data_IF_381364357580
#
_entry.id   IF_381364357580
#
_cell.length_a   1.000
_cell.length_b   1.000
_cell.length_c   1.000
_cell.angle_alpha   90.00
_cell.angle_beta   90.00
_cell.angle_gamma   90.00
#
_symmetry.space_group_name_H-M   'P 1'
#
loop_
_entity.id
_entity.type
_entity.pdbx_description
1 polymer ?
#
# COMPACT_ATOMS: atom_id res chain seq x y z
N UNK A 1 -2.10 -13.52 4.69
CA UNK A 1 -3.07 -12.04 3.77
C UNK A 1 -2.05 -10.94 3.83
N UNK A 2 -1.76 -10.10 2.87
CA UNK A 2 -1.44 -8.46 2.76
C UNK A 2 -1.86 -7.41 3.30
N UNK A 3 -1.23 -6.93 3.92
CA UNK A 3 -1.61 -5.75 4.35
C UNK A 3 -2.06 -5.45 5.67
N UNK A 4 -1.63 -6.17 6.58
CA UNK A 4 -2.21 -6.62 8.09
C UNK A 4 -1.39 -5.76 9.08
N UNK A 5 -0.16 -5.26 8.77
CA UNK A 5 0.21 -4.43 8.79
C UNK A 5 -0.36 -2.63 8.73
N UNK A 6 -0.90 -2.66 7.65
CA UNK A 6 -1.37 -1.60 7.65
C UNK A 6 -2.84 -1.52 8.30
N UNK A 7 -3.59 -2.80 8.37
CA UNK A 7 -5.16 -2.70 8.93
C UNK A 7 -4.49 -2.17 11.34
N UNK A 8 -3.41 -2.95 11.41
CA UNK A 8 -2.77 -2.68 12.60
C UNK A 8 -2.68 -1.06 12.98
N UNK A 9 -2.57 -0.31 11.92
CA UNK A 9 -2.45 1.34 12.17
C UNK A 9 -3.86 2.09 12.56
N UNK A 10 -4.69 1.60 11.64
CA UNK A 10 -6.10 2.08 12.10
C UNK A 10 -7.09 1.43 12.60
N UNK A 11 -6.36 -0.01 13.53
CA UNK A 11 -6.97 -0.67 14.60
C UNK A 11 -6.28 0.09 15.79
N UNK A 12 -5.29 0.92 15.88
CA UNK A 12 -4.70 1.77 17.09
C UNK A 12 -5.80 3.06 16.88
N UNK A 13 -5.57 3.56 15.63
CA UNK A 13 -6.24 5.12 15.68
C UNK A 13 -8.29 4.88 15.40
N UNK A 14 -8.90 3.83 15.89
CA UNK A 14 -9.92 3.66 16.09
C UNK A 14 -10.31 3.04 17.12
N UNK A 15 -9.49 2.77 18.16
CA UNK A 15 -9.29 2.62 19.68
C UNK A 15 -8.94 3.65 20.50
N UNK A 16 -8.43 5.22 19.88
CA UNK A 16 -8.25 6.07 20.24
C UNK A 16 -9.76 7.40 20.42
N UNK A 17 -9.73 7.83 21.42
CA UNK A 17 -11.04 8.34 21.77
C UNK A 17 -11.32 10.03 21.12
N UNK A 18 -12.52 10.37 20.70
CA UNK A 18 -12.53 11.51 19.97
C UNK A 18 -11.91 12.68 20.43
N UNK A 19 -10.97 12.95 19.65
CA UNK A 19 -10.32 14.24 20.03
C UNK A 19 -9.03 13.95 20.93
N UNK A 20 -8.58 12.71 21.21
CA UNK A 20 -7.40 12.04 21.76
C UNK A 20 -6.23 12.12 20.32
N UNK A 21 -4.91 13.16 20.45
CA UNK A 21 -4.20 13.12 19.39
C UNK A 21 -3.47 11.14 19.25
N UNK A 22 -3.53 10.32 18.28
CA UNK A 22 -2.69 9.43 18.17
C UNK A 22 -1.26 9.55 18.02
N UNK A 23 -0.51 8.84 18.94
CA UNK A 23 1.17 9.02 18.45
C UNK A 23 1.17 8.24 17.31
N UNK A 24 2.21 9.22 16.04
CA UNK A 24 2.58 8.34 14.68
C UNK A 24 3.75 7.33 15.14
N UNK A 25 2.95 5.92 14.62
CA UNK A 25 3.68 4.74 15.22
C UNK A 25 4.73 4.64 13.53
N UNK A 26 5.92 5.41 14.02
CA UNK A 26 6.98 5.31 12.45
C UNK A 26 7.23 4.16 11.88
N UNK A 27 7.38 3.34 13.27
CA UNK A 27 8.14 1.84 12.85
C UNK A 27 6.99 1.40 12.35
N UNK A 28 5.85 0.94 12.46
CA UNK A 28 4.55 0.26 11.67
C UNK A 28 4.24 0.90 10.40
N UNK A 29 4.47 2.04 10.28
CA UNK A 29 4.01 2.62 9.08
C UNK A 29 5.37 2.78 8.18
N UNK A 30 6.81 3.08 8.44
CA UNK A 30 8.23 2.24 7.43
C UNK A 30 7.96 0.97 7.02
N UNK A 31 7.53 -0.32 7.83
CA UNK A 31 7.10 -1.03 7.22
C UNK A 31 6.40 -1.28 6.33
N UNK A 32 5.14 -0.87 6.61
CA UNK A 32 4.13 -0.79 5.36
C UNK A 32 4.61 -0.34 4.06
N UNK A 33 5.24 1.18 4.27
CA UNK A 33 5.99 1.25 2.79
C UNK A 33 6.68 0.34 2.67
N UNK A 34 7.82 -0.45 3.04
CA UNK A 34 8.77 -1.32 2.64
C UNK A 34 7.94 -2.43 2.15
N UNK A 35 6.73 -3.37 2.51
CA UNK A 35 5.68 -3.61 2.03
C UNK A 35 5.38 -3.43 0.35
N UNK A 36 4.94 -2.30 0.45
CA UNK A 36 4.38 -1.50 -1.01
C UNK A 36 5.88 -1.66 -1.35
N UNK A 37 7.12 -1.04 -1.30
CA UNK A 37 8.07 -1.37 -2.21
C UNK A 37 8.16 -2.48 -2.66
N UNK A 38 8.15 -3.75 -1.93
CA UNK A 38 8.02 -5.03 -2.21
C UNK A 38 6.78 -5.74 -3.41
N UNK A 39 5.86 -5.21 -2.88
CA UNK A 39 4.71 -5.34 -4.05
C UNK A 39 5.08 -4.72 -5.35
N UNK A 40 5.36 -3.67 -4.91
CA UNK A 40 5.79 -2.64 -6.60
C UNK A 40 6.63 -3.45 -7.54
N UNK A 41 7.71 -3.87 -6.49
CA UNK A 41 8.98 -4.25 -7.37
C UNK A 41 7.97 -5.26 -8.12
N UNK A 42 7.24 -6.29 -7.46
CA UNK A 42 7.17 -7.86 -7.85
C UNK A 42 5.51 -7.37 -8.84
N UNK A 43 5.07 -6.83 -8.57
CA UNK A 43 4.47 -6.15 -10.07
C UNK A 43 4.78 -5.62 -11.39
N UNK A 44 5.71 -4.73 -11.08
CA UNK A 44 6.31 -4.44 -12.34
C UNK A 44 6.77 -5.92 -13.04
N UNK A 45 7.99 -6.37 -12.20
CA UNK A 45 8.59 -7.43 -12.42
C UNK A 45 7.35 -8.45 -13.53
N UNK A 46 6.56 -8.74 -12.83
CA UNK A 46 4.87 -9.65 -13.49
C UNK A 46 4.71 -8.99 -14.76
N UNK A 47 4.45 -7.53 -14.67
CA UNK A 47 3.93 -6.92 -16.09
C UNK A 47 4.98 -7.01 -17.27
N UNK A 48 6.44 -6.58 -16.71
CA UNK A 48 7.69 -6.66 -17.78
C UNK A 48 7.96 -7.97 -18.37
N UNK A 49 7.52 -8.91 -17.47
CA UNK A 49 7.32 -9.96 -18.14
C UNK A 49 6.50 -10.70 -18.89
N UNK A 50 5.44 -10.24 -18.93
CA UNK A 50 4.13 -10.33 -19.72
C UNK A 50 4.55 -9.85 -20.83
N UNK A 51 4.94 -8.81 -20.93
CA UNK A 51 5.11 -7.56 -22.40
C UNK A 51 6.14 -8.27 -22.90
N UNK A 52 7.03 -8.98 -22.24
CA UNK A 52 8.45 -9.88 -23.20
C UNK A 52 7.91 -10.93 -23.59
N UNK A 53 6.86 -11.43 -22.86
CA UNK A 53 6.11 -12.57 -24.29
C UNK A 53 5.03 -12.17 -25.01
N UNK A 54 4.77 -10.79 -25.13
CA UNK A 54 4.09 -10.39 -25.81
C UNK A 54 2.74 -10.98 -25.69
N UNK A 55 2.14 -11.14 -24.52
CA UNK A 55 1.22 -11.31 -23.78
C UNK A 55 0.18 -9.98 -23.87
N UNK A 56 -1.08 -10.54 -24.12
CA UNK A 56 -1.97 -9.17 -23.81
C UNK A 56 -2.73 -8.81 -22.53
N UNK A 57 -1.92 -7.78 -21.70
CA UNK A 57 -2.18 -7.68 -19.98
C UNK A 57 -4.08 -7.71 -19.86
N UNK A 58 -5.08 -6.99 -21.03
CA UNK A 58 -6.09 -7.05 -20.58
C UNK A 58 -6.86 -8.07 -20.88
N UNK A 59 -6.51 -9.31 -21.74
CA UNK A 59 -7.22 -10.27 -22.06
C UNK A 59 -6.98 -11.62 -21.24
N UNK A 60 -5.60 -11.47 -20.97
CA UNK A 60 -4.45 -12.60 -20.48
C UNK A 60 -5.15 -12.88 -18.82
N UNK A 61 -5.35 -13.97 -18.91
CA UNK A 61 -6.21 -14.40 -17.63
C UNK A 61 -4.75 -16.12 -16.65
N UNK A 62 -3.83 -15.91 -17.00
CA UNK A 62 -2.75 -16.59 -16.65
C UNK A 62 -2.02 -15.98 -15.10
N UNK A 63 -1.29 -16.93 -14.73
CA UNK A 63 -1.17 -17.50 -13.10
C UNK A 63 -0.64 -15.53 -13.06
N UNK A 64 0.61 -15.11 -13.65
CA UNK A 64 1.29 -13.91 -13.87
C UNK A 64 0.47 -12.67 -14.03
N UNK A 65 -0.52 -12.58 -14.37
CA UNK A 65 -1.75 -11.94 -14.43
C UNK A 65 -2.15 -11.62 -13.27
N UNK A 66 -2.88 -12.95 -12.54
CA UNK A 66 -3.35 -12.67 -11.62
C UNK A 66 -2.61 -12.43 -10.48
N UNK A 67 -1.10 -12.76 -10.46
CA UNK A 67 0.02 -12.14 -9.22
C UNK A 67 0.14 -11.19 -9.42
N UNK A 68 0.16 -9.88 -10.52
CA UNK A 68 0.18 -9.00 -10.54
C UNK A 68 -0.86 -7.93 -10.24
N UNK A 69 -2.57 -8.56 -10.66
CA UNK A 69 -3.76 -8.11 -9.66
C UNK A 69 -3.46 -7.94 -8.52
N UNK A 70 -3.24 -8.97 -7.66
CA UNK A 70 -2.78 -9.33 -6.02
C UNK A 70 -1.75 -8.15 -5.65
N UNK A 71 -0.90 -8.00 -6.42
CA UNK A 71 0.41 -6.77 -5.75
C UNK A 71 -0.04 -5.46 -5.94
N UNK A 72 -1.12 -5.29 -7.26
CA UNK A 72 -1.93 -3.98 -7.58
C UNK A 72 -2.81 -3.83 -6.38
N UNK A 73 -3.68 -4.97 -6.04
CA UNK A 73 -4.64 -4.89 -5.18
C UNK A 73 -4.27 -4.30 -3.61
N UNK A 74 -2.88 -5.19 -3.55
CA UNK A 74 -2.45 -4.97 -2.09
C UNK A 74 -1.89 -3.43 -2.09
N UNK A 75 -1.10 -2.87 -2.91
CA UNK A 75 -1.17 -1.38 -2.93
C UNK A 75 -2.20 -0.57 -2.53
N UNK A 76 -3.74 -0.74 -3.54
CA UNK A 76 -4.03 0.00 -3.33
C UNK A 76 -4.79 -0.22 -1.88
N UNK A 77 -4.89 -1.18 -1.22
CA UNK A 77 -5.19 -1.56 0.62
C UNK A 77 -4.43 -0.74 1.09
N UNK A 78 -3.31 -0.86 1.02
CA UNK A 78 -2.15 0.20 1.60
C UNK A 78 -1.99 1.32 1.85
N UNK A 79 -2.70 2.26 0.45
CA UNK A 79 -2.57 3.42 0.13
C UNK A 79 -3.96 3.67 0.74
N UNK A 80 -5.15 3.15 1.10
CA UNK A 80 -6.35 3.61 1.77
C UNK A 80 -5.80 3.71 2.53
N UNK A 81 -5.08 2.19 3.89
CA UNK A 81 -4.98 2.40 5.31
C UNK A 81 -3.98 3.46 5.92
N UNK A 82 -2.88 3.79 4.68
CA UNK A 82 -2.10 5.12 5.38
C UNK A 82 -2.67 5.87 5.24
N UNK A 83 -3.61 6.43 3.86
CA UNK A 83 -4.08 7.79 3.79
C UNK A 83 -4.98 7.73 5.27
N UNK A 84 -6.36 7.12 5.54
CA UNK A 84 -6.84 7.09 6.31
C UNK A 84 -6.15 7.31 8.03
N UNK A 85 -5.03 6.51 8.21
CA UNK A 85 -4.03 6.45 8.96
C UNK A 85 -3.90 8.02 9.51
N UNK A 86 -3.21 8.65 8.07
CA UNK A 86 -2.49 9.66 8.14
C UNK A 86 -4.06 11.25 8.32
N UNK A 87 -4.81 10.90 7.95
CA UNK A 87 -5.90 11.87 7.79
C UNK A 87 -6.35 12.31 9.59
N UNK A 88 -5.85 10.90 10.36
CA UNK A 88 -6.83 10.73 11.58
C UNK A 88 -5.46 10.82 12.68
N UNK A 89 -4.09 11.03 12.64
CA UNK A 89 -3.32 11.77 13.67
C UNK A 89 -2.81 12.83 13.38
N UNK A 90 -3.84 13.89 12.87
CA UNK A 90 -2.78 15.20 12.32
C UNK A 90 -1.73 15.41 11.75
N UNK A 91 -1.96 16.34 10.57
CA UNK A 91 -1.27 16.88 9.57
C UNK A 91 -0.46 17.35 10.45
N UNK A 92 1.02 16.49 10.33
CA UNK A 92 2.19 17.04 10.94
C UNK A 92 3.54 16.55 9.78
N UNK A 93 3.22 16.10 9.20
CA UNK A 93 4.33 15.20 7.98
C UNK A 93 3.50 15.27 6.41
N UNK A 94 3.07 16.33 5.80
CA UNK A 94 2.72 16.59 4.26
C UNK A 94 3.60 16.08 3.28
N UNK A 95 5.05 15.81 4.00
CA UNK A 95 5.92 15.63 2.93
C UNK A 95 5.73 13.93 2.20
N UNK A 96 5.29 13.39 3.76
CA UNK A 96 5.48 11.35 3.25
C UNK A 96 4.47 11.25 2.19
N UNK A 97 3.56 11.78 2.07
CA UNK A 97 1.99 12.15 1.61
C UNK A 97 2.31 12.03 0.07
N UNK A 98 3.23 12.62 -0.24
CA UNK A 98 3.62 13.44 -1.57
C UNK A 98 4.31 12.16 -2.23
N UNK A 99 5.58 11.81 -1.44
CA UNK A 99 6.09 10.24 -1.84
C UNK A 99 5.26 9.38 -2.10
N UNK A 100 4.15 8.80 -1.45
CA UNK A 100 3.45 7.81 -1.52
C UNK A 100 1.93 8.59 -2.93
N UNK A 101 1.46 9.78 -3.21
CA UNK A 101 0.92 9.89 -3.95
C UNK A 101 2.21 10.08 -5.29
N UNK A 102 3.14 10.22 -5.33
CA UNK A 102 3.87 10.31 -6.49
C UNK A 102 4.52 9.10 -7.13
N UNK A 103 4.51 7.84 -6.26
CA UNK A 103 5.69 6.60 -6.47
C UNK A 103 4.57 5.65 -6.71
N UNK A 104 3.18 5.45 -6.57
CA UNK A 104 2.42 5.07 -6.50
C UNK A 104 1.20 5.03 -7.30
#
# INVERSE_FOLDING_TARGET
MYGRRASQLLKEVDSCEAGQLVPFNSDVFDQVIRECNEHNTQFQSLIRKMVEQNLDIETTRNDDHYGAAVHHLSLLRNKRCLMAYMYKTEISQLNKLFTFYVLC
#
